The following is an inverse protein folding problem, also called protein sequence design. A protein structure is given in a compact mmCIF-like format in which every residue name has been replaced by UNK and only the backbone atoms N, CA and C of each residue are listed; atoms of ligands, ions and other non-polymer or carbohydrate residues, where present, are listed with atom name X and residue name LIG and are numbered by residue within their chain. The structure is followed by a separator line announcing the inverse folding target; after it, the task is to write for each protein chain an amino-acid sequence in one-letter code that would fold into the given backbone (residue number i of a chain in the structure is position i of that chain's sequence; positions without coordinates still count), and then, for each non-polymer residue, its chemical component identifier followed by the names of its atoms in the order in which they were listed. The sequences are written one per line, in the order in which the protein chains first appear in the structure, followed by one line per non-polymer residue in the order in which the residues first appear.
data_IF_964448776689
#
_entry.id   IF_964448776689
#
_cell.length_a   1.000
_cell.length_b   1.000
_cell.length_c   1.000
_cell.angle_alpha   90.00
_cell.angle_beta   90.00
_cell.angle_gamma   90.00
#
_symmetry.space_group_name_H-M   'P 1'
#
loop_
_entity.id
_entity.type
_entity.pdbx_description
1 polymer ?
#
# COMPACT_ATOMS: atom_id res chain seq x y z
N UNK A 1 13.21 -22.84 9.13
CA UNK A 1 12.83 -21.60 7.42
C UNK A 1 11.37 -22.27 6.57
N UNK A 2 10.74 -21.90 7.48
CA UNK A 2 9.16 -22.27 6.78
C UNK A 2 8.92 -20.50 6.00
N UNK A 3 8.83 -20.98 4.77
CA UNK A 3 8.51 -19.96 3.63
C UNK A 3 7.35 -19.37 4.02
N UNK A 4 7.45 -17.73 4.51
CA UNK A 4 6.80 -17.17 4.95
C UNK A 4 5.93 -16.59 3.64
N UNK A 5 4.45 -17.19 3.53
CA UNK A 5 3.69 -17.05 2.34
C UNK A 5 3.47 -15.52 2.78
N UNK A 6 4.59 -14.47 2.18
CA UNK A 6 4.30 -12.84 2.28
C UNK A 6 2.81 -12.83 1.52
N UNK A 7 1.76 -12.86 2.31
CA UNK A 7 0.56 -11.49 1.97
C UNK A 7 1.36 -10.37 1.64
N UNK A 8 1.32 -9.96 0.76
CA UNK A 8 1.73 -8.47 0.76
C UNK A 8 0.08 -7.68 0.45
N UNK A 9 0.53 -6.81 1.62
CA UNK A 9 -0.62 -5.71 1.73
C UNK A 9 -1.19 -5.28 0.23
N UNK A 10 -0.56 -5.22 -0.46
CA UNK A 10 -0.80 -4.66 -1.99
C UNK A 10 -1.41 -5.52 -2.25
N UNK A 11 -1.29 -7.54 -2.17
CA UNK A 11 -2.31 -8.05 -2.74
C UNK A 11 -3.90 -8.25 -1.97
N UNK A 12 -3.71 -7.05 -0.67
CA UNK A 12 -5.42 -7.36 -0.18
C UNK A 12 -5.99 -5.73 -0.70
N UNK A 13 -5.35 -4.91 -0.89
CA UNK A 13 -5.69 -3.52 -1.14
C UNK A 13 -5.53 -3.41 -2.56
N UNK A 14 -4.60 -3.86 -3.53
CA UNK A 14 -4.50 -3.79 -4.95
C UNK A 14 -4.73 -5.11 -6.01
N UNK A 15 -5.36 -6.10 -5.26
CA UNK A 15 -6.04 -7.37 -5.81
C UNK A 15 -4.71 -8.18 -6.26
N UNK A 16 -4.91 -9.25 -5.11
CA UNK A 16 -4.42 -10.41 -5.62
C UNK A 16 -4.96 -11.77 -5.55
N UNK A 17 -4.76 -12.54 -7.48
CA UNK A 17 -5.57 -13.09 -7.77
C UNK A 17 -3.90 -14.23 -7.07
N UNK A 18 -3.72 -14.94 -6.17
CA UNK A 18 -2.52 -15.80 -6.64
C UNK A 18 -3.53 -16.85 -5.45
N UNK A 19 -3.84 -18.50 -6.56
CA UNK A 19 -4.41 -19.39 -5.89
C UNK A 19 -3.85 -20.02 -4.83
N UNK A 20 -4.85 -20.12 -3.60
CA UNK A 20 -4.97 -21.50 -2.97
C UNK A 20 -6.36 -21.98 -3.25
N UNK A 21 -6.65 -22.65 -4.05
CA UNK A 21 -8.36 -23.00 -3.74
C UNK A 21 -7.87 -24.70 -3.70
N UNK A 22 -8.16 -25.73 -2.93
CA UNK A 22 -8.58 -26.87 -3.34
C UNK A 22 -9.69 -27.24 -4.58
N UNK A 23 -9.19 -28.73 -4.83
CA UNK A 23 -9.98 -28.42 -6.36
C UNK A 23 -11.76 -29.06 -5.64
N UNK A 24 -12.40 -28.27 -6.04
CA UNK A 24 -13.77 -28.36 -6.13
C UNK A 24 -15.20 -29.14 -6.79
N UNK A 25 -15.17 -30.19 -6.89
CA UNK A 25 -15.46 -31.14 -7.26
C UNK A 25 -17.14 -31.06 -7.20
N UNK A 26 -17.72 -31.04 -9.02
CA UNK A 26 -18.89 -30.38 -9.47
C UNK A 26 -20.23 -31.55 -8.72
N UNK A 27 -21.06 -30.29 -8.12
CA UNK A 27 -22.32 -31.11 -8.16
C UNK A 27 -23.56 -29.79 -7.94
N UNK A 28 -24.03 -30.36 -9.37
CA UNK A 28 -25.40 -30.02 -9.94
C UNK A 28 -26.52 -30.20 -8.42
N UNK A 29 -27.14 -29.48 -7.99
CA UNK A 29 -28.74 -29.88 -7.30
C UNK A 29 -29.41 -28.49 -7.45
N UNK A 30 -30.45 -28.90 -8.04
CA UNK A 30 -31.43 -27.70 -8.61
C UNK A 30 -32.71 -28.27 -7.36
N UNK A 31 -33.29 -26.79 -7.59
CA UNK A 31 -34.60 -26.73 -7.05
C UNK A 31 -34.87 -26.15 -5.79
N UNK A 32 -35.89 -24.97 -5.88
CA UNK A 32 -36.61 -24.26 -4.33
C UNK A 32 -37.29 -22.82 -4.77
N UNK A 33 -38.33 -23.02 -5.09
CA UNK A 33 -39.10 -21.76 -5.07
C UNK A 33 -39.85 -21.00 -3.87
N UNK A 34 -40.18 -20.17 -3.88
CA UNK A 34 -41.02 -19.26 -2.54
C UNK A 34 -40.47 -18.61 -1.53
N UNK A 35 -40.88 -17.13 -1.56
CA UNK A 35 -40.59 -16.10 -0.95
C UNK A 35 -40.62 -14.78 -0.43
N UNK A 36 -42.24 -14.59 -1.09
CA UNK A 36 -42.45 -12.90 -1.37
C UNK A 36 -42.93 -12.20 0.80
N UNK A 37 -42.06 -11.32 0.84
CA UNK A 37 -42.72 -10.58 1.73
C UNK A 37 -41.75 -9.97 2.77
N UNK A 38 -41.04 -8.64 3.21
CA UNK A 38 -40.57 -7.93 3.64
C UNK A 38 -40.45 -6.51 3.92
N UNK A 39 -41.06 -5.97 4.11
CA UNK A 39 -40.99 -4.11 4.04
C UNK A 39 -39.83 -3.49 4.71
N UNK A 40 -39.50 -2.69 4.47
CA UNK A 40 -38.78 -0.69 5.63
C UNK A 40 -37.54 -1.48 5.67
N UNK A 41 -36.71 -0.80 5.25
CA UNK A 41 -34.97 -0.67 5.83
C UNK A 41 -34.57 1.03 5.54
N UNK A 42 -34.81 1.83 7.27
CA UNK A 42 -34.54 3.13 7.25
C UNK A 42 -33.22 3.70 5.90
N UNK A 43 -33.39 4.62 5.80
CA UNK A 43 -32.16 5.40 4.98
C UNK A 43 -31.17 5.18 5.51
N UNK A 44 -30.02 4.74 4.90
CA UNK A 44 -28.37 4.23 5.54
C UNK A 44 -27.79 5.87 5.57
N UNK A 45 -27.49 6.12 6.55
CA UNK A 45 -26.87 7.69 6.04
C UNK A 45 -25.42 6.93 5.20
N UNK A 46 -25.53 7.59 4.24
CA UNK A 46 -24.45 7.46 2.94
C UNK A 46 -23.48 7.52 4.15
N UNK A 47 -22.11 6.80 4.52
CA UNK A 47 -20.98 6.77 5.16
C UNK A 47 -20.24 7.72 3.94
N UNK A 48 -19.71 8.68 4.09
CA UNK A 48 -18.99 9.57 3.54
C UNK A 48 -17.41 8.85 3.55
N UNK A 49 -17.21 8.19 2.60
CA UNK A 49 -15.88 7.23 2.45
C UNK A 49 -14.72 8.36 2.94
N UNK A 50 -13.95 7.86 3.24
CA UNK A 50 -12.62 8.40 3.68
C UNK A 50 -12.13 9.22 2.47
N UNK A 51 -12.07 10.74 2.08
CA UNK A 51 -11.48 11.61 0.69
C UNK A 51 -10.13 11.07 0.69
N UNK A 52 -9.76 10.69 -0.46
CA UNK A 52 -8.22 10.45 -0.52
C UNK A 52 -7.25 11.90 0.05
N UNK A 53 -6.50 11.71 0.24
CA UNK A 53 -5.21 13.11 0.23
C UNK A 53 -5.03 13.32 -1.11
N UNK A 54 -5.28 15.28 -1.27
CA UNK A 54 -5.15 15.50 -2.16
C UNK A 54 -3.42 15.91 -3.06
N UNK A 55 -3.43 15.61 -4.32
CA UNK A 55 -2.74 15.70 -5.47
C UNK A 55 -1.49 16.32 -4.65
N UNK A 56 -0.05 16.44 -4.61
CA UNK A 56 0.96 17.08 -4.30
C UNK A 56 1.89 16.44 -3.38
N UNK A 57 2.79 17.10 -2.62
CA UNK A 57 3.64 17.04 -1.43
C UNK A 57 2.64 16.28 -0.51
N UNK A 58 3.32 15.32 0.35
CA UNK A 58 2.56 14.61 1.34
C UNK A 58 3.52 15.58 2.39
N UNK A 59 2.49 15.62 3.64
CA UNK A 59 3.14 15.61 5.25
C UNK A 59 4.06 14.88 5.76
N UNK A 60 5.35 15.26 5.95
CA UNK A 60 5.84 14.34 6.37
C UNK A 60 5.36 13.62 8.25
N UNK A 61 4.56 14.50 8.81
CA UNK A 61 4.37 14.31 9.93
C UNK A 61 2.89 13.27 9.74
N UNK A 62 2.23 13.55 8.97
CA UNK A 62 0.78 12.42 8.80
C UNK A 62 1.41 11.05 8.26
N UNK A 63 2.26 11.22 7.42
CA UNK A 63 2.54 9.81 6.28
C UNK A 63 3.41 8.80 7.41
N UNK A 64 4.38 9.56 8.84
CA UNK A 64 4.60 9.07 9.54
C UNK A 64 4.01 8.21 10.52
N UNK A 65 2.85 8.87 11.08
CA UNK A 65 2.00 8.91 12.11
C UNK A 65 0.97 7.56 11.27
N UNK A 66 0.48 7.76 10.34
CA UNK A 66 -0.14 6.83 9.06
C UNK A 66 0.74 5.45 9.16
N UNK A 67 2.28 5.34 8.88
CA UNK A 67 3.04 4.39 8.94
C UNK A 67 3.06 3.66 10.33
N UNK A 68 3.11 4.65 11.30
CA UNK A 68 3.39 4.02 12.54
C UNK A 68 1.84 3.07 13.60
N UNK A 69 0.48 3.63 12.96
CA UNK A 69 -0.54 2.83 12.63
C UNK A 69 -0.70 1.63 11.88
N UNK A 70 -0.49 2.13 10.52
CA UNK A 70 -0.41 0.76 9.63
C UNK A 70 0.81 -0.05 9.79
N UNK A 71 1.81 0.03 10.43
CA UNK A 71 3.00 -1.02 10.07
C UNK A 71 2.81 -1.75 11.44
N UNK A 72 2.10 -0.76 12.70
CA UNK A 72 1.93 -1.89 14.09
C UNK A 72 0.96 -2.48 13.95
N UNK A 73 -0.42 -2.23 13.51
CA UNK A 73 -2.09 -2.98 13.30
C UNK A 73 -1.83 -4.23 12.21
N UNK A 74 -1.11 -3.57 10.96
CA UNK A 74 -1.07 -4.38 9.70
C UNK A 74 0.08 -5.36 10.25
N UNK A 75 0.01 -7.01 9.82
CA UNK A 75 1.22 -8.20 9.47
C UNK A 75 1.36 -7.74 8.68
N UNK A 76 2.74 -7.47 7.98
CA UNK A 76 3.46 -7.28 6.94
C UNK A 76 4.67 -7.04 7.10
N UNK A 77 4.85 -5.38 6.92
CA UNK A 77 5.32 -4.74 6.65
C UNK A 77 6.57 -4.05 7.51
N UNK A 78 5.97 -4.11 8.30
CA UNK A 78 6.67 -2.97 9.58
C UNK A 78 6.30 -1.57 9.04
N UNK A 79 7.20 -0.71 10.17
CA UNK A 79 6.55 0.80 9.97
C UNK A 79 7.69 1.57 9.13
N UNK A 80 8.97 1.20 9.21
CA UNK A 80 10.04 1.99 8.00
C UNK A 80 9.42 1.15 6.67
N UNK A 81 9.04 0.10 6.44
CA UNK A 81 8.80 0.06 4.33
C UNK A 81 7.21 0.55 4.36
N UNK A 82 6.51 0.68 5.09
CA UNK A 82 4.97 1.17 5.22
C UNK A 82 6.08 2.92 4.47
N UNK A 83 6.44 3.54 6.02
CA UNK A 83 6.82 5.08 5.54
C UNK A 83 7.77 5.34 4.10
N UNK A 84 8.72 4.19 4.02
CA UNK A 84 9.42 4.63 2.65
C UNK A 84 8.30 4.57 1.36
N UNK A 85 7.19 3.51 1.48
CA UNK A 85 6.55 3.35 0.66
C UNK A 85 5.42 4.87 0.35
N UNK A 86 5.20 5.46 1.13
CA UNK A 86 4.39 6.60 1.30
C UNK A 86 5.03 7.87 0.99
N UNK A 87 6.68 7.72 0.90
CA UNK A 87 7.50 8.74 0.39
C UNK A 87 7.98 8.71 -0.78
N UNK A 88 7.86 7.40 -1.01
CA UNK A 88 8.91 7.40 -2.64
C UNK A 88 8.34 6.15 -3.82
N UNK A 89 6.90 5.79 -3.48
CA UNK A 89 6.16 5.23 -4.23
C UNK A 89 4.92 5.93 -4.92
N UNK A 90 4.72 6.01 -6.26
CA UNK A 90 3.81 7.30 -7.26
C UNK A 90 3.19 5.20 -7.79
N UNK A 91 1.71 5.85 -8.58
CA UNK A 91 1.03 4.47 -9.16
C UNK A 91 -0.37 4.58 -9.16
N UNK A 92 -1.05 3.44 -9.43
CA UNK A 92 -2.54 3.87 -9.85
C UNK A 92 -3.07 3.74 -8.38
N UNK A 93 -4.32 4.52 -8.26
CA UNK A 93 -4.94 4.38 -7.25
C UNK A 93 -5.49 3.28 -6.43
N UNK A 94 -5.30 2.35 -7.27
CA UNK A 94 -5.67 0.69 -6.60
C UNK A 94 -4.68 0.17 -5.68
N UNK A 95 -3.38 0.37 -6.79
CA UNK A 95 -1.77 0.05 -5.74
C UNK A 95 -1.74 0.76 -5.10
N UNK A 96 -2.01 2.23 -4.75
CA UNK A 96 -1.65 3.57 -3.97
C UNK A 96 -2.81 3.81 -2.66
N UNK A 97 -3.76 2.49 -2.90
CA UNK A 97 -5.22 3.22 -1.70
C UNK A 97 -4.38 3.12 -0.47
N UNK A 98 -3.25 2.65 0.26
CA UNK A 98 -2.62 3.10 1.21
C UNK A 98 -2.22 4.15 1.35
N UNK A 99 -1.41 4.46 0.15
CA UNK A 99 -0.61 5.63 0.40
C UNK A 99 -1.35 7.09 0.21
N UNK A 100 -2.77 6.85 -0.05
CA UNK A 100 -3.70 8.23 -0.41
C UNK A 100 -4.65 8.21 0.59
N UNK A 101 -4.31 7.88 1.81
CA UNK A 101 -4.92 8.27 2.74
C UNK A 101 -4.49 9.11 4.61
N UNK A 102 -3.10 9.27 4.50
CA UNK A 102 -2.01 9.79 5.33
C UNK A 102 -2.99 10.89 6.12
N UNK A 103 -3.45 12.21 5.85
CA UNK A 103 -4.33 12.82 6.42
C UNK A 103 -5.68 12.34 7.28
N UNK A 104 -6.17 11.04 7.01
CA UNK A 104 -6.66 10.62 7.56
C UNK A 104 -6.05 10.27 9.29
N UNK A 105 -5.08 10.05 9.58
CA UNK A 105 -4.61 9.42 10.38
C UNK A 105 -3.82 10.98 10.94
N UNK A 106 -3.52 12.15 10.76
CA UNK A 106 -3.07 12.57 10.92
C UNK A 106 -3.42 13.37 12.84
N UNK A 107 -4.70 12.78 12.28
CA UNK A 107 -5.42 13.63 14.12
C UNK A 107 -5.54 12.25 15.14
N UNK A 108 -5.65 10.98 14.46
CA UNK A 108 -5.44 9.90 15.55
C UNK A 108 -4.97 9.62 16.16
N UNK A 109 -5.29 8.76 17.40
CA UNK A 109 -5.08 8.50 18.99
C UNK A 109 -5.52 7.32 19.46
N UNK A 110 -6.38 6.68 18.43
CA UNK A 110 -6.83 5.48 19.53
C UNK A 110 -6.43 4.20 19.01
N UNK A 111 -4.94 4.21 18.59
CA UNK A 111 -3.83 2.89 17.95
C UNK A 111 -4.69 1.97 17.27
N UNK A 112 -4.66 0.49 17.30
CA UNK A 112 -5.27 0.02 15.69
C UNK A 112 -6.67 0.27 15.57
N UNK A 113 -7.48 1.40 16.01
CA UNK A 113 -8.83 1.71 15.42
C UNK A 113 -8.64 2.45 14.65
N UNK A 114 -7.81 3.32 14.63
CA UNK A 114 -7.14 4.64 13.31
C UNK A 114 -7.53 3.64 12.25
N UNK A 115 -7.24 2.39 12.22
CA UNK A 115 -6.53 1.44 10.67
C UNK A 115 -8.40 1.28 10.26
N UNK A 116 -8.77 1.03 11.25
CA UNK A 116 -10.26 0.64 11.08
C UNK A 116 -11.22 1.34 10.58
N UNK A 117 -11.22 2.88 11.05
CA UNK A 117 -11.63 4.20 11.27
C UNK A 117 -10.81 5.22 9.58
N UNK A 118 -9.95 4.99 9.13
CA UNK A 118 -9.40 5.81 7.81
C UNK A 118 -9.60 4.74 6.75
N UNK A 119 -8.95 3.52 6.84
CA UNK A 119 -8.93 2.35 6.25
C UNK A 119 -10.23 1.34 5.78
N UNK A 120 -10.69 1.11 6.81
CA UNK A 120 -11.77 0.44 6.71
C UNK A 120 -11.49 -0.94 7.34
N UNK A 121 -10.02 -1.58 8.02
CA UNK A 121 -9.37 -2.37 7.81
C UNK A 121 -9.22 -3.24 9.85
N UNK A 122 -9.46 -4.24 9.49
CA UNK A 122 -9.80 -4.72 11.29
C UNK A 122 -9.32 -6.06 10.74
N UNK A 123 -8.42 -6.68 11.84
CA UNK A 123 -7.30 -7.54 11.93
C UNK A 123 -7.71 -7.98 13.32
N UNK A 124 -7.88 -9.79 13.22
CA UNK A 124 -7.68 -10.40 14.90
C UNK A 124 -7.32 -11.65 14.50
N UNK A 125 -7.24 -12.72 15.24
CA UNK A 125 -6.60 -13.62 15.39
C UNK A 125 -7.87 -15.03 14.83
N UNK A 126 -9.04 -14.58 14.53
CA UNK A 126 -10.11 -15.75 13.93
C UNK A 126 -9.74 -16.61 12.50
N UNK A 127 -8.75 -16.41 12.08
CA UNK A 127 -7.73 -17.39 11.17
C UNK A 127 -8.21 -18.84 11.68
N UNK A 128 -8.28 -20.14 10.99
CA UNK A 128 -9.00 -19.74 9.16
C UNK A 128 -10.35 -19.13 9.35
N UNK A 129 -10.33 -18.67 7.58
CA UNK A 129 -12.10 -18.66 7.35
C UNK A 129 -11.71 -18.67 5.51
N UNK A 130 -13.09 -18.99 5.17
CA UNK A 130 -13.55 -19.10 4.03
C UNK A 130 -13.32 -17.42 3.57
N UNK A 131 -12.96 -16.93 2.40
CA UNK A 131 -13.28 -15.51 1.68
C UNK A 131 -14.60 -15.44 1.52
N UNK A 132 -15.31 -14.50 2.32
CA UNK A 132 -16.42 -13.98 2.34
C UNK A 132 -16.60 -11.88 2.10
N UNK A 133 -17.90 -11.94 0.76
CA UNK A 133 -18.40 -10.38 0.76
C UNK A 133 -19.59 -10.51 1.50
N UNK A 134 -20.14 -9.26 1.88
CA UNK A 134 -20.69 -9.54 2.62
C UNK A 134 -21.31 -7.76 2.53
N UNK A 135 -22.47 -7.49 1.59
CA UNK A 135 -22.23 -6.23 1.24
C UNK A 135 -21.06 -5.59 1.06
N UNK A 136 -20.32 -4.35 1.33
CA UNK A 136 -19.58 -4.04 1.37
C UNK A 136 -17.99 -4.22 1.95
N UNK A 137 -18.29 -5.13 2.78
CA UNK A 137 -17.44 -6.00 3.63
C UNK A 137 -16.69 -7.02 3.31
N UNK A 138 -15.50 -7.33 2.90
CA UNK A 138 -14.85 -8.58 2.67
C UNK A 138 -13.96 -8.33 3.98
N UNK A 139 -14.27 -10.43 3.88
CA UNK A 139 -13.68 -10.93 4.78
C UNK A 139 -12.85 -11.81 4.07
N UNK A 140 -11.55 -12.07 4.51
CA UNK A 140 -10.18 -12.82 4.00
C UNK A 140 -9.59 -13.22 5.00
N UNK A 141 -8.83 -14.69 5.31
CA UNK A 141 -8.24 -14.79 6.46
C UNK A 141 -6.55 -15.80 5.63
N UNK A 142 -5.48 -16.18 6.43
CA UNK A 142 -4.96 -16.36 6.76
C UNK A 142 -5.05 -18.29 7.04
N UNK A 143 -3.74 -18.56 7.71
CA UNK A 143 -4.09 -19.91 8.93
C UNK A 143 -4.60 -19.41 9.99
N UNK A 144 -3.74 -18.32 10.60
CA UNK A 144 -4.05 -17.43 11.69
C UNK A 144 -4.78 -15.70 11.99
N UNK A 145 -4.80 -15.51 11.38
CA UNK A 145 -5.42 -14.03 10.96
C UNK A 145 -6.72 -13.83 10.06
N UNK A 146 -7.48 -13.42 10.35
CA UNK A 146 -8.65 -12.51 10.00
C UNK A 146 -8.24 -11.31 9.64
N UNK A 147 -8.83 -10.83 7.97
CA UNK A 147 -8.86 -9.50 8.13
C UNK A 147 -10.37 -9.13 7.49
N UNK A 148 -10.89 -7.77 8.23
CA UNK A 148 -12.41 -7.89 7.89
C UNK A 148 -11.85 -6.14 7.22
N UNK A 149 -12.51 -5.96 5.67
CA UNK A 149 -12.08 -5.04 4.89
C UNK A 149 -13.69 -3.76 4.78
N UNK A 150 -13.68 -2.97 5.18
CA UNK A 150 -14.95 -2.37 4.81
C UNK A 150 -14.34 -1.44 3.10
N UNK A 151 -14.73 -1.97 2.35
CA UNK A 151 -14.50 -1.95 1.13
C UNK A 151 -15.05 -0.28 0.54
N UNK A 152 -15.94 -0.04 1.30
CA UNK A 152 -16.11 1.52 1.01
C UNK A 152 -15.96 2.62 1.68
N UNK A 153 -15.12 2.38 2.65
CA UNK A 153 -14.41 3.29 3.16
C UNK A 153 -13.17 3.97 2.65
N UNK A 154 -12.24 2.78 1.24
CA UNK A 154 -11.97 3.23 0.65
C UNK A 154 -11.81 3.59 -0.88
N UNK A 155 -13.44 4.02 -1.09
CA UNK A 155 -14.44 3.78 -2.16
C UNK A 155 -14.54 3.16 -3.46
N UNK A 156 -14.30 1.83 -2.92
CA UNK A 156 -14.34 0.64 -3.50
C UNK A 156 -15.79 0.04 -3.39
N UNK A 157 -16.09 -1.45 -3.65
CA UNK A 157 -17.16 -2.57 -3.50
C UNK A 157 -16.62 -4.20 -3.18
N UNK A 158 -17.20 -4.46 -2.45
CA UNK A 158 -16.60 -5.99 -2.48
C UNK A 158 -17.30 -7.15 -3.58
N UNK A 159 -16.87 -7.58 -4.39
CA UNK A 159 -17.10 -8.36 -4.81
C UNK A 159 -17.08 -10.01 -4.77
N UNK A 160 -17.99 -10.56 -4.59
CA UNK A 160 -18.45 -11.97 -4.46
C UNK A 160 -17.43 -13.00 -5.34
N UNK A 161 -17.67 -12.17 -6.54
CA UNK A 161 -17.20 -13.03 -7.52
C UNK A 161 -15.47 -13.22 -7.48
N UNK A 162 -15.27 -12.24 -7.41
CA UNK A 162 -13.25 -12.00 -7.43
C UNK A 162 -13.08 -12.20 -5.67
N UNK A 163 -13.85 -12.28 -4.70
CA UNK A 163 -13.62 -11.89 -3.43
C UNK A 163 -12.41 -11.15 -2.83
N UNK A 164 -12.87 -9.99 -3.27
CA UNK A 164 -11.77 -9.07 -3.17
C UNK A 164 -12.55 -7.69 -3.05
N UNK A 165 -11.72 -7.06 -2.52
CA UNK A 165 -12.68 -5.41 -2.67
C UNK A 165 -12.07 -4.72 -3.90
N UNK A 166 -13.16 -4.40 -4.72
CA UNK A 166 -12.73 -3.82 -6.40
C UNK A 166 -13.44 -2.45 -6.52
N UNK A 167 -12.74 -1.57 -6.75
CA UNK A 167 -12.98 -0.25 -7.44
C UNK A 167 -14.29 -0.56 -8.16
N UNK A 168 -14.69 0.83 -8.64
CA UNK A 168 -15.70 0.95 -9.68
C UNK A 168 -15.00 -0.10 -10.79
N UNK A 169 -16.17 -0.80 -11.51
CA UNK A 169 -14.95 -1.94 -12.08
C UNK A 169 -13.84 -1.24 -13.45
N UNK A 170 -12.56 -1.60 -13.56
CA UNK A 170 -11.45 -1.22 -13.88
C UNK A 170 -11.98 -0.97 -15.32
N UNK A 171 -11.63 0.29 -15.86
CA UNK A 171 -12.68 0.81 -16.99
C UNK A 171 -12.15 0.45 -18.43
N UNK A 172 -11.37 -0.65 -18.20
CA UNK A 172 -10.55 -1.18 -19.35
C UNK A 172 -11.44 -2.12 -19.99
N UNK A 173 -11.69 -2.79 -20.96
CA UNK A 173 -11.77 -4.20 -21.76
C UNK A 173 -11.34 -5.46 -21.19
N UNK A 174 -12.31 -6.54 -20.68
CA UNK A 174 -11.35 -7.51 -20.24
C UNK A 174 -10.23 -7.66 -21.24
N UNK A 175 -9.23 -8.82 -20.79
CA UNK A 175 -8.19 -8.96 -21.86
C UNK A 175 -7.41 -10.23 -21.39
N UNK A 176 -6.85 -10.68 -22.58
CA UNK A 176 -6.13 -12.09 -22.19
C UNK A 176 -4.48 -12.08 -21.84
N UNK A 177 -3.92 -12.12 -20.60
CA UNK A 177 -2.33 -11.62 -20.69
C UNK A 177 -1.94 -12.60 -21.27
N UNK A 178 -2.07 -13.67 -22.03
CA UNK A 178 -1.42 -14.51 -23.04
C UNK A 178 -1.54 -13.57 -24.50
N UNK A 179 -2.18 -13.09 -24.45
CA UNK A 179 -1.91 -12.35 -26.41
C UNK A 179 -2.17 -11.02 -25.76
N UNK A 180 -2.67 -10.28 -24.88
CA UNK A 180 -2.22 -8.81 -24.93
C UNK A 180 -0.85 -8.20 -24.93
N UNK A 181 -0.84 -7.20 -26.02
CA UNK A 181 0.70 -6.66 -25.74
C UNK A 181 0.22 -5.09 -25.33
N UNK A 182 1.72 -5.20 -24.05
CA UNK A 182 1.89 -4.23 -23.21
C UNK A 182 1.82 -2.76 -23.77
N UNK A 183 1.40 -1.72 -24.06
CA UNK A 183 1.96 -0.80 -24.42
C UNK A 183 1.44 0.83 -24.31
N UNK A 184 2.38 1.71 -24.76
CA UNK A 184 2.18 3.25 -24.11
C UNK A 184 0.93 3.89 -24.89
N UNK A 185 -0.28 4.25 -24.00
CA UNK A 185 -1.38 4.73 -24.94
C UNK A 185 -1.65 5.86 -23.90
N UNK A 186 -1.40 6.92 -24.49
CA UNK A 186 -2.17 8.55 -23.75
C UNK A 186 -0.94 8.98 -22.87
N UNK A 187 0.27 8.45 -22.80
CA UNK A 187 1.31 8.65 -22.01
C UNK A 187 1.35 8.16 -21.04
N UNK A 188 0.18 6.86 -20.73
CA UNK A 188 0.49 6.30 -19.48
C UNK A 188 0.33 4.17 -20.04
N UNK A 189 1.46 3.58 -19.17
CA UNK A 189 1.80 2.42 -19.55
C UNK A 189 0.15 1.52 -19.65
N UNK A 190 -0.02 0.64 -20.31
CA UNK A 190 -1.54 -0.25 -20.28
C UNK A 190 -1.02 -1.75 -20.47
N UNK A 191 -1.23 -2.66 -19.42
CA UNK A 191 -1.36 -3.49 -19.19
C UNK A 191 -2.27 -4.69 -18.55
N UNK A 192 -2.05 -5.95 -19.00
CA UNK A 192 -3.13 -7.12 -18.94
C UNK A 192 -3.19 -7.37 -17.52
N UNK A 193 -4.53 -7.53 -16.57
CA UNK A 193 -4.26 -7.94 -15.38
C UNK A 193 -5.56 -8.38 -15.25
N UNK A 194 -6.22 -9.24 -16.24
CA UNK A 194 -7.57 -10.09 -16.80
C UNK A 194 -8.21 -8.67 -17.10
N UNK A 195 -8.21 -7.25 -16.49
CA UNK A 195 -8.70 -6.61 -17.50
C UNK A 195 -7.93 -5.33 -17.77
N UNK A 196 -7.82 -4.65 -18.78
CA UNK A 196 -7.07 -3.90 -19.46
C UNK A 196 -6.62 -2.68 -18.09
N UNK A 197 -5.39 -2.59 -17.68
CA UNK A 197 -4.99 -1.71 -16.75
C UNK A 197 -4.31 -0.41 -17.07
N UNK A 198 -4.66 0.87 -17.08
CA UNK A 198 -3.49 2.12 -17.44
C UNK A 198 -2.85 2.65 -15.92
N UNK A 199 -1.48 2.51 -15.84
CA UNK A 199 -0.70 2.82 -15.18
C UNK A 199 -1.01 4.28 -14.88
N UNK A 200 0.15 5.39 -13.79
CA UNK A 200 -0.01 6.92 -14.22
C UNK A 200 0.52 7.34 -15.45
N UNK A 201 -0.61 8.51 -15.45
CA UNK A 201 0.40 9.28 -17.04
C UNK A 201 1.82 9.80 -16.50
N UNK A 202 2.68 9.41 -17.08
CA UNK A 202 4.26 9.42 -17.24
C UNK A 202 4.75 11.22 -17.17
N UNK A 203 3.83 11.49 -17.76
CA UNK A 203 4.24 12.92 -18.24
C UNK A 203 3.96 14.26 -16.94
N UNK A 204 3.01 13.62 -16.30
CA UNK A 204 2.69 14.69 -14.68
C UNK A 204 4.05 14.01 -14.08
N UNK A 205 4.75 13.60 -14.07
CA UNK A 205 6.10 12.78 -13.00
C UNK A 205 7.57 13.54 -14.10
N UNK A 206 7.34 14.16 -14.53
CA UNK A 206 8.35 14.09 -15.53
C UNK A 206 9.11 13.19 -16.24
N UNK A 207 8.38 11.87 -16.21
CA UNK A 207 8.87 10.30 -17.12
C UNK A 207 8.47 10.21 -17.93
N UNK A 208 8.96 9.04 -19.19
CA UNK A 208 8.25 9.00 -20.23
C UNK A 208 7.88 7.80 -19.95
N UNK A 209 6.87 7.16 -21.01
CA UNK A 209 6.28 6.07 -21.28
C UNK A 209 6.93 5.38 -22.44
N UNK A 210 7.77 4.77 -22.17
CA UNK A 210 8.50 2.97 -23.02
C UNK A 210 8.21 1.79 -22.81
N UNK A 211 8.92 1.54 -24.10
CA UNK A 211 9.55 -0.08 -23.34
C UNK A 211 10.08 -0.45 -22.55
N UNK A 212 9.89 -0.97 -21.07
CA UNK A 212 11.05 -1.23 -20.38
C UNK A 212 12.21 -2.23 -20.62
N UNK A 213 13.58 -2.12 -20.16
CA UNK A 213 14.67 -3.13 -20.55
C UNK A 213 14.29 -4.79 -20.37
N UNK A 214 13.35 -4.74 -19.61
CA UNK A 214 12.97 -6.14 -19.11
C UNK A 214 11.54 -6.55 -19.61
N UNK A 215 10.99 -6.46 -20.87
CA UNK A 215 10.00 -6.25 -21.08
C UNK A 215 8.99 -5.37 -20.69
N UNK A 216 7.68 -5.11 -21.66
CA UNK A 216 6.54 -4.75 -21.15
C UNK A 216 6.93 -3.28 -21.46
N UNK A 217 6.14 -1.83 -20.74
CA UNK A 217 6.12 -0.99 -20.85
C UNK A 217 6.12 0.23 -19.60
N UNK A 218 6.58 1.05 -19.23
CA UNK A 218 6.67 1.64 -17.66
C UNK A 218 6.46 3.01 -18.24
N UNK A 219 6.71 3.91 -16.75
CA UNK A 219 7.51 5.17 -16.99
C UNK A 219 8.75 5.20 -16.49
N UNK A 220 9.73 5.85 -17.69
CA UNK A 220 10.83 5.50 -17.26
C UNK A 220 11.73 6.65 -16.89
N UNK A 221 12.62 7.16 -16.58
CA UNK A 221 13.46 8.27 -16.79
C UNK A 221 13.81 8.59 -17.90
N UNK A 222 13.95 9.91 -17.95
CA UNK A 222 14.74 10.51 -19.40
C UNK A 222 15.79 10.60 -19.50
N UNK A 223 16.77 10.23 -18.53
CA UNK A 223 18.54 10.52 -19.00
C UNK A 223 19.15 8.84 -19.54
N UNK A 224 20.24 9.21 -18.42
CA UNK A 224 20.78 7.69 -19.08
C UNK A 224 20.53 6.06 -18.50
N UNK A 225 20.45 5.14 -19.43
CA UNK A 225 20.18 3.81 -18.66
C UNK A 225 21.00 3.27 -17.34
N UNK A 226 19.69 3.18 -16.23
CA UNK A 226 20.59 2.53 -15.20
C UNK A 226 19.75 1.57 -14.82
N UNK A 227 20.74 0.73 -13.67
CA UNK A 227 20.20 -0.65 -13.49
C UNK A 227 19.13 -0.40 -12.06
N UNK A 228 18.33 -0.99 -11.82
CA UNK A 228 17.12 -0.94 -10.69
C UNK A 228 16.44 -2.42 -10.86
N UNK A 229 15.97 -2.87 -10.23
CA UNK A 229 15.19 -3.72 -10.41
C UNK A 229 13.79 -3.06 -10.87
N UNK A 230 13.28 -3.72 -11.82
CA UNK A 230 11.56 -3.01 -12.24
C UNK A 230 10.72 -3.04 -10.92
N UNK A 231 9.85 -1.99 -10.64
CA UNK A 231 8.95 -2.12 -9.11
C UNK A 231 7.54 -2.52 -10.12
N UNK A 232 7.21 -2.62 -11.67
CA UNK A 232 6.53 -2.95 -12.47
C UNK A 232 5.79 -1.78 -13.50
N UNK A 233 5.10 -2.29 -14.51
CA UNK A 233 4.59 -1.18 -15.80
C UNK A 233 3.87 -0.06 -14.58
N UNK A 234 2.67 -0.53 -13.30
CA UNK A 234 1.94 0.38 -12.79
C UNK A 234 2.62 1.36 -11.83
N UNK A 235 4.21 1.13 -11.31
CA UNK A 235 4.48 1.97 -10.50
C UNK A 235 5.83 2.75 -11.07
N UNK A 236 6.00 3.67 -9.60
CA UNK A 236 7.40 4.49 -10.09
C UNK A 236 8.02 4.47 -8.81
N UNK A 237 8.81 4.55 -8.51
CA UNK A 237 9.79 4.02 -7.34
C UNK A 237 10.84 4.99 -7.08
N UNK A 238 11.28 6.19 -6.22
CA UNK A 238 12.22 7.00 -6.18
C UNK A 238 12.96 6.70 -5.07
N UNK A 239 13.22 5.37 -4.91
CA UNK A 239 13.99 4.78 -3.67
C UNK A 239 15.55 4.55 -4.01
N UNK A 240 15.44 4.09 -5.34
CA UNK A 240 16.99 4.37 -5.94
C UNK A 240 17.80 5.41 -6.48
N UNK A 241 17.94 5.93 -5.01
CA UNK A 241 18.91 7.49 -5.38
C UNK A 241 20.44 6.95 -6.11
N UNK A 242 21.14 7.75 -6.73
CA UNK A 242 21.81 7.53 -7.62
C UNK A 242 22.94 8.78 -7.38
N UNK A 243 22.20 10.15 -7.16
CA UNK A 243 23.16 10.80 -6.75
C UNK A 243 22.64 12.40 -6.41
N UNK A 244 23.61 13.79 -5.39
CA UNK A 244 22.17 14.70 -5.03
C UNK A 244 23.03 15.83 -5.70
N UNK A 245 21.57 16.24 -6.38
CA UNK A 245 22.19 17.41 -7.12
C UNK A 245 21.79 18.52 -6.85
N UNK A 246 21.64 19.76 -5.60
CA UNK A 246 21.31 20.14 -4.96
C UNK A 246 20.15 19.89 -4.14
N UNK A 247 19.11 20.05 -4.55
CA UNK A 247 17.56 19.92 -3.55
C UNK A 247 16.86 18.81 -4.39
N UNK A 248 17.62 18.14 -5.69
CA UNK A 248 16.96 17.44 -6.61
C UNK A 248 17.66 15.66 -6.25
N UNK A 249 17.17 14.98 -6.38
CA UNK A 249 17.29 13.36 -6.66
C UNK A 249 17.65 12.78 -7.74
N UNK A 250 18.70 12.81 -8.58
CA UNK A 250 19.32 11.79 -9.72
C UNK A 250 18.51 9.75 -8.87
N UNK A 251 17.68 9.75 -9.34
CA UNK A 251 17.05 8.44 -9.33
C UNK A 251 16.70 7.58 -10.57
N UNK A 252 17.07 6.21 -10.43
CA UNK A 252 16.86 5.06 -11.69
C UNK A 252 15.51 4.39 -11.37
N UNK A 253 14.38 5.09 -12.34
CA UNK A 253 13.30 4.88 -12.51
C UNK A 253 12.90 3.99 -13.32
N UNK A 254 12.67 2.80 -13.24
CA UNK A 254 12.68 2.18 -14.05
C UNK A 254 13.90 1.49 -15.34
N UNK A 255 14.57 1.75 -15.05
CA UNK A 255 16.23 1.87 -15.91
C UNK A 255 16.53 3.03 -16.35
N UNK A 256 15.51 3.80 -16.02
CA UNK A 256 15.99 5.14 -16.60
C UNK A 256 16.14 6.43 -15.55
N UNK A 257 17.41 7.43 -15.57
CA UNK A 257 17.97 8.28 -15.05
C UNK A 257 16.77 9.14 -15.26
N UNK A 258 16.69 9.76 -13.85
CA UNK A 258 15.68 10.77 -13.54
C UNK A 258 15.49 11.76 -12.44
N UNK A 259 15.72 13.01 -12.81
CA UNK A 259 15.88 14.42 -11.58
C UNK A 259 14.90 14.60 -11.36
N UNK A 260 14.52 14.54 -9.72
CA UNK A 260 13.18 14.45 -9.05
C UNK A 260 13.42 15.80 -8.01
N UNK A 261 12.28 16.76 -7.78
CA UNK A 261 12.77 17.40 -6.92
C UNK A 261 12.11 16.92 -5.68
N UNK A 262 12.97 16.85 -4.70
CA UNK A 262 12.60 16.27 -3.06
C UNK A 262 11.32 17.02 -3.02
N UNK A 263 11.28 18.09 -2.76
CA UNK A 263 10.62 18.72 -1.73
C UNK A 263 8.62 18.68 -2.78
N UNK A 264 8.71 17.88 -3.96
CA UNK A 264 7.86 17.88 -4.73
C UNK A 264 7.24 16.30 -4.29
N UNK A 265 7.44 15.26 -3.82
CA UNK A 265 7.26 14.20 -3.06
C UNK A 265 7.19 14.47 -1.93
N UNK A 266 7.30 14.89 -0.72
CA UNK A 266 7.70 15.48 0.41
C UNK A 266 8.09 16.83 1.15
N UNK A 267 6.65 17.76 1.55
CA UNK A 267 6.82 19.09 2.12
C UNK A 267 8.31 19.00 3.05
N UNK A 268 8.99 20.22 2.92
CA UNK A 268 10.42 19.89 3.36
C UNK A 268 11.47 19.18 2.50
N UNK A 269 11.11 17.98 2.20
CA UNK A 269 12.33 16.92 1.43
C UNK A 269 13.81 17.58 0.93
N UNK A 270 14.29 17.86 1.15
CA UNK A 270 15.82 18.16 0.09
C UNK A 270 16.82 16.45 -0.26
N UNK A 271 17.70 16.47 -0.96
CA UNK A 271 18.38 16.12 -1.56
C UNK A 271 19.25 14.84 -0.31
N UNK A 272 19.43 13.81 0.08
CA UNK A 272 20.10 14.21 1.53
C UNK A 272 21.42 12.77 0.89
N UNK A 273 22.43 12.53 1.32
CA UNK A 273 23.31 11.36 1.25
C UNK A 273 23.93 10.97 2.70
N UNK A 274 23.47 9.48 2.66
CA UNK A 274 24.62 9.37 4.16
C UNK A 274 25.17 7.70 3.59
N UNK A 275 26.75 8.10 3.71
CA UNK A 275 27.60 6.57 2.91
C UNK A 275 27.54 7.02 1.77
N UNK A 276 27.11 5.64 1.07
CA UNK A 276 26.68 5.32 -0.39
C UNK A 276 25.16 5.51 -0.83
N UNK A 277 24.15 5.49 -0.07
CA UNK A 277 22.71 6.25 -0.46
C UNK A 277 22.45 7.32 -0.28
N UNK A 278 21.70 7.84 -2.06
CA UNK A 278 21.37 9.23 -1.68
C UNK A 278 19.91 8.87 -2.36
N UNK A 279 18.90 9.73 -1.49
CA UNK A 279 17.74 9.70 -1.14
C UNK A 279 16.82 11.38 -0.78
N UNK A 280 15.89 11.21 -1.07
CA UNK A 280 15.06 12.62 -1.08
C UNK A 280 14.30 11.95 0.19
N UNK A 281 14.59 13.08 1.40
CA UNK A 281 14.52 13.19 2.70
C UNK A 281 14.70 14.63 3.66
N UNK A 282 14.07 14.66 4.90
CA UNK A 282 14.48 15.54 6.10
C UNK A 282 15.84 15.74 6.79
N UNK A 283 16.52 14.66 6.83
CA UNK A 283 17.91 14.93 7.20
C UNK A 283 18.81 13.63 6.67
N UNK A 284 19.91 13.74 7.33
CA UNK A 284 21.27 12.28 7.22
C UNK A 284 21.43 11.67 8.37
N UNK A 285 20.73 11.56 9.57
CA UNK A 285 20.94 10.93 10.64
C UNK A 285 20.83 9.52 10.64
N UNK A 286 20.47 8.77 9.87
CA UNK A 286 19.60 7.77 9.48
C UNK A 286 19.82 7.17 7.85
N UNK A 287 19.30 5.81 7.90
CA UNK A 287 19.76 5.26 6.57
C UNK A 287 18.03 5.06 5.96
N UNK A 288 17.37 5.28 5.31
CA UNK A 288 15.77 4.88 5.67
C UNK A 288 15.55 4.30 4.58
N UNK A 289 17.01 3.61 4.08
CA UNK A 289 16.22 2.09 3.07
C UNK A 289 15.62 0.99 4.06
N UNK A 290 14.76 0.01 3.38
CA UNK A 290 14.35 -0.91 3.87
C UNK A 290 15.43 -1.91 4.45
N UNK A 291 14.83 -2.52 5.72
CA UNK A 291 15.99 -3.08 6.20
C UNK A 291 16.70 -2.80 7.78
N UNK A 292 16.60 -1.63 7.92
CA UNK A 292 17.07 -0.57 9.06
C UNK A 292 15.45 -0.88 10.02
N UNK A 293 15.94 -1.55 11.25
CA UNK A 293 14.48 -2.05 11.94
C UNK A 293 14.16 -0.28 12.41
N UNK A 294 12.70 -0.62 12.66
CA UNK A 294 12.46 0.53 13.70
C UNK A 294 12.75 -0.24 14.99
N UNK A 295 12.89 0.66 16.43
CA UNK A 295 13.89 0.11 17.55
C UNK A 295 12.74 0.79 18.43
N UNK A 296 12.64 0.23 20.07
CA UNK A 296 12.04 0.64 20.87
C UNK A 296 12.93 1.29 22.13
N UNK A 297 12.57 2.72 22.78
CA UNK A 297 13.61 3.22 24.12
C UNK A 297 12.53 3.54 24.71
N UNK A 298 11.98 2.17 25.62
CA UNK A 298 10.90 2.68 26.82
C UNK A 298 9.45 2.16 26.02
N UNK A 299 9.33 2.95 26.00
CA UNK A 299 7.26 2.85 25.68
C UNK A 299 7.32 3.72 23.99
N UNK A 300 8.24 4.49 23.40
CA UNK A 300 8.39 5.12 22.44
C UNK A 300 9.34 4.04 21.44
N UNK A 301 9.04 4.24 19.87
CA UNK A 301 9.44 3.86 19.16
C UNK A 301 10.38 4.52 17.93
N UNK A 302 11.46 4.41 17.81
CA UNK A 302 12.39 4.84 17.21
C UNK A 302 12.35 4.84 15.61
N UNK A 303 12.54 5.79 14.50
CA UNK A 303 11.88 5.60 13.62
C UNK A 303 13.22 6.27 12.75
N UNK A 304 13.40 5.57 11.68
CA UNK A 304 13.97 6.66 10.57
C UNK A 304 13.04 7.04 9.74
N UNK A 305 12.78 8.68 10.03
CA UNK A 305 11.77 8.89 9.01
C UNK A 305 12.68 9.83 8.17
N UNK A 306 12.91 9.33 6.99
CA UNK A 306 13.38 9.54 5.89
C UNK A 306 14.86 10.11 6.35
N UNK A 307 15.63 9.70 6.64
CA UNK A 307 17.01 9.93 7.35
C UNK A 307 17.07 10.72 8.53
N UNK A 308 16.29 11.59 9.30
CA UNK A 308 16.32 11.98 10.41
C UNK A 308 15.66 11.01 11.59
N UNK A 309 16.04 10.76 12.49
CA UNK A 309 16.23 9.97 13.42
C UNK A 309 14.66 10.67 14.45
N UNK A 310 13.44 9.95 14.67
CA UNK A 310 12.29 10.26 15.67
C UNK A 310 12.12 9.36 16.65
N UNK A 311 11.57 10.17 17.66
CA UNK A 311 11.24 9.02 18.54
C UNK A 311 9.61 9.29 19.50
N UNK A 312 9.32 8.81 18.99
CA UNK A 312 7.63 8.63 18.83
C UNK A 312 6.41 8.07 20.39
N UNK A 313 6.37 8.71 21.11
CA UNK A 313 5.48 7.77 22.58
C UNK A 313 4.59 6.92 22.16
N UNK A 314 4.51 5.79 21.97
CA UNK A 314 2.92 4.87 21.35
C UNK A 314 2.06 5.64 22.41
N UNK A 315 1.91 5.79 23.68
CA UNK A 315 1.23 6.24 24.31
C UNK A 315 0.10 7.75 23.81
N UNK A 316 1.07 8.21 23.43
CA UNK A 316 0.49 9.42 22.59
C UNK A 316 -0.48 9.01 21.62
N UNK A 317 0.13 7.98 20.82
CA UNK A 317 -0.88 7.70 19.54
C UNK A 317 -1.96 6.57 20.10
N UNK A 318 -1.86 6.24 21.17
CA UNK A 318 -3.29 5.58 21.91
C UNK A 318 -2.69 3.83 21.93
N UNK A 319 -1.92 3.66 21.78
CA UNK A 319 -1.13 2.35 22.23
C UNK A 319 -0.85 2.59 23.92
N UNK A 320 -0.47 1.31 24.34
CA UNK A 320 -0.08 1.03 25.63
C UNK A 320 1.53 0.93 25.80
N UNK A 321 2.06 0.57 24.91
CA UNK A 321 3.54 0.37 24.60
C UNK A 321 4.21 -0.05 23.41
N UNK A 322 5.43 0.05 23.53
CA UNK A 322 6.84 -0.31 22.61
C UNK A 322 7.16 -1.76 22.40
N UNK A 323 6.90 -2.63 21.75
CA UNK A 323 7.00 -3.97 21.55
C UNK A 323 8.86 -4.10 20.67
N UNK A 324 9.63 -4.24 21.74
CA UNK A 324 11.13 -4.60 21.20
C UNK A 324 11.40 -5.29 20.25
N UNK A 325 10.54 -6.71 20.51
CA UNK A 325 10.70 -7.56 19.43
C UNK A 325 10.86 -7.12 18.15
N UNK A 326 9.41 -6.72 17.87
CA UNK A 326 8.82 -6.11 16.39
C UNK A 326 9.15 -4.63 16.09
N UNK A 327 9.36 -3.63 16.93
CA UNK A 327 9.90 -2.40 16.93
C UNK A 327 8.52 -1.65 16.50
N UNK A 328 7.33 -2.01 17.16
CA UNK A 328 6.10 -1.79 17.04
C UNK A 328 4.90 -1.19 17.89
N UNK A 329 4.12 -0.31 17.69
CA UNK A 329 3.37 -0.12 18.78
C UNK A 329 2.18 -1.05 19.36
N UNK A 330 2.45 -1.26 20.51
CA UNK A 330 1.32 -2.47 21.25
C UNK A 330 -0.13 -1.71 21.93
N UNK A 331 -0.61 -2.61 22.33
CA UNK A 331 -1.08 -3.72 21.64
C UNK A 331 -1.78 -3.92 20.58
N UNK A 332 -1.23 -5.33 19.86
CA UNK A 332 -1.32 -5.37 18.16
C UNK A 332 -1.74 -6.37 18.03
N UNK A 333 -1.87 -7.23 17.02
CA UNK A 333 -2.16 -8.78 16.29
C UNK A 333 -0.42 -9.27 16.59
N UNK A 334 0.47 -8.47 16.65
CA UNK A 334 1.94 -8.90 16.73
C UNK A 334 1.93 -9.32 18.12
N UNK A 335 1.07 -8.57 19.29
CA UNK A 335 1.68 -8.62 20.68
C UNK A 335 0.66 -10.27 20.93
N UNK A 336 -0.09 -10.84 20.55
CA UNK A 336 -1.38 -11.58 20.48
C UNK A 336 -0.89 -12.99 19.78
N UNK A 337 -0.63 -12.96 18.73
CA UNK A 337 0.12 -13.66 17.94
C UNK A 337 1.03 -14.83 18.61
N UNK A 338 0.69 -16.08 18.73
CA UNK A 338 1.89 -16.97 19.24
C UNK A 338 3.12 -16.67 18.52
N UNK A 339 4.54 -16.41 18.86
CA UNK A 339 5.66 -16.59 18.38
C UNK A 339 5.71 -17.67 17.47
N UNK A 340 6.00 -18.00 16.02
CA UNK A 340 6.62 -19.03 15.79
C UNK A 340 7.86 -19.96 16.03
#
# INVERSE_FOLDING_TARGET
MLHRKTVVMASVLAGFVLACGPEASNTTGAGGAGGTGGAGGAGGSGGSGTTPDPAGPKDPGAALKAAIFVGSCVPDDGIQRVLNRFHTERGTPDELALTNYTQCFAEKANGCQAVEECLGVKIDLSGPCMPTCTGDVLKVCDDQLAFTVDCSKVGTTCSEAEGNCVGAAMPGPTCDPGSFQASCQDGAPRVCNGSEVSGPVCADYGLTCKDAPFGGVACLGTGATCQTDLVGPLEINYDKGLACDGTALRACVNGGEHAIECGTLVTGFTCQTMGVANFCGLANECDPTPGNDTTCEGDSVVICNAGKIEKIDCKSLGFTSCNATFGTCGPSVYDQAPMP
#
